data_IF_939930643135
#
_entry.id   IF_939930643135
#
_cell.length_a   1.000
_cell.length_b   1.000
_cell.length_c   1.000
_cell.angle_alpha   90.00
_cell.angle_beta   90.00
_cell.angle_gamma   90.00
#
_symmetry.space_group_name_H-M   'P 1'
#
loop_
_entity.id
_entity.type
_entity.pdbx_description
1 polymer ?
#
# COMPACT_ATOMS: atom_id res chain seq x y z
N UNK A 1 20.74 -12.22 -0.46
CA UNK A 1 20.08 -10.94 0.11
C UNK A 1 18.92 -11.65 0.77
N UNK A 2 19.46 -11.43 2.11
CA UNK A 2 17.89 -11.65 2.66
C UNK A 2 16.49 -11.05 2.38
N UNK A 3 15.11 -11.87 2.91
CA UNK A 3 13.83 -11.27 2.72
C UNK A 3 13.58 -9.65 3.43
N UNK A 4 14.22 -9.55 4.21
CA UNK A 4 13.99 -8.35 5.02
C UNK A 4 14.96 -6.90 3.72
N UNK A 5 15.98 -7.41 3.22
CA UNK A 5 16.09 -6.42 2.62
C UNK A 5 15.75 -6.51 1.23
N UNK A 6 15.27 -7.64 0.54
CA UNK A 6 14.06 -7.18 -0.34
C UNK A 6 12.80 -6.46 -0.12
N UNK A 7 12.22 -6.54 1.37
CA UNK A 7 11.26 -6.15 1.86
C UNK A 7 12.01 -4.13 1.73
N UNK A 8 13.49 -4.23 2.46
CA UNK A 8 13.68 -2.77 2.72
C UNK A 8 13.26 -2.04 1.42
N UNK A 9 14.02 -2.65 0.19
CA UNK A 9 14.46 -1.96 -0.93
C UNK A 9 13.29 -1.74 -1.88
N UNK A 10 12.06 -2.97 -1.86
CA UNK A 10 10.71 -2.41 -2.18
C UNK A 10 10.31 -1.59 -1.53
N UNK A 11 10.16 -1.26 -0.44
CA UNK A 11 9.48 0.08 0.54
C UNK A 11 10.40 1.47 0.17
N UNK A 12 12.01 1.38 -0.23
CA UNK A 12 12.51 2.53 -0.79
C UNK A 12 12.04 2.84 -2.30
N UNK A 13 11.01 1.77 -3.37
CA UNK A 13 10.63 2.05 -4.67
C UNK A 13 9.16 2.46 -4.31
N UNK A 14 8.84 3.04 -3.70
CA UNK A 14 7.19 3.26 -3.32
C UNK A 14 7.25 4.60 -3.22
N UNK A 15 8.72 5.28 -3.61
CA UNK A 15 9.12 6.79 -4.48
C UNK A 15 9.57 6.45 -5.01
N UNK A 16 9.72 5.77 -6.47
CA UNK A 16 10.81 5.22 -7.57
C UNK A 16 9.10 6.95 -8.59
N UNK A 17 9.95 7.35 -9.39
CA UNK A 17 9.60 8.63 -10.05
C UNK A 17 8.58 7.95 -11.17
N UNK A 18 8.67 6.49 -11.09
CA UNK A 18 7.91 5.46 -12.12
C UNK A 18 6.23 5.40 -11.45
N UNK A 19 5.51 5.90 -11.49
CA UNK A 19 4.17 5.69 -10.92
C UNK A 19 3.69 3.91 -11.62
N UNK A 20 4.07 3.61 -11.98
CA UNK A 20 3.69 1.88 -12.33
C UNK A 20 4.86 1.65 -11.47
N UNK A 21 5.96 1.56 -11.50
CA UNK A 21 6.62 1.02 -10.43
C UNK A 21 6.70 1.61 -8.87
N UNK A 22 5.75 2.25 -8.80
CA UNK A 22 5.46 2.42 -6.95
C UNK A 22 4.03 1.65 -7.44
N UNK A 23 3.24 1.70 -7.95
CA UNK A 23 2.23 0.87 -7.83
C UNK A 23 2.11 -0.76 -7.85
N UNK A 24 2.93 -1.43 -8.81
CA UNK A 24 3.66 -2.56 -8.72
C UNK A 24 3.86 -2.81 -7.95
N UNK A 25 4.93 -2.12 -7.02
CA UNK A 25 5.70 -2.31 -5.44
C UNK A 25 4.40 -2.59 -4.44
N UNK A 26 3.35 -1.57 -4.78
CA UNK A 26 2.38 -1.71 -3.51
C UNK A 26 1.99 -2.83 -3.53
N UNK A 27 1.45 -3.55 -4.68
CA UNK A 27 0.90 -4.62 -5.21
C UNK A 27 1.81 -5.80 -4.65
N UNK A 28 3.00 -5.57 -5.00
CA UNK A 28 3.73 -6.78 -4.71
C UNK A 28 3.71 -7.00 -3.19
N UNK A 29 3.98 -6.24 -2.55
CA UNK A 29 3.74 -6.15 -0.98
C UNK A 29 2.77 -6.35 -0.20
N UNK A 30 1.49 -6.35 -0.71
CA UNK A 30 0.52 -6.73 -0.38
C UNK A 30 0.17 -8.09 -0.90
N UNK A 31 0.84 -8.66 -1.91
CA UNK A 31 0.70 -10.12 -1.84
C UNK A 31 1.87 -11.05 -0.93
N UNK A 32 2.89 -10.45 -0.16
CA UNK A 32 3.51 -11.10 0.97
C UNK A 32 2.86 -11.73 1.85
N UNK A 33 2.85 -12.66 2.33
CA UNK A 33 1.79 -13.20 3.64
C UNK A 33 2.97 -13.30 4.67
N UNK A 34 3.88 -12.66 5.03
CA UNK A 34 5.09 -12.97 5.99
C UNK A 34 4.98 -11.69 7.21
N UNK A 35 5.27 -12.23 8.55
CA UNK A 35 5.49 -11.20 9.35
C UNK A 35 6.38 -10.15 9.12
N UNK A 36 7.54 -10.27 8.26
CA UNK A 36 8.41 -9.43 7.86
C UNK A 36 7.81 -8.55 7.11
N UNK A 37 6.62 -8.29 6.16
CA UNK A 37 5.95 -7.26 5.99
C UNK A 37 5.57 -5.89 6.36
N UNK A 38 5.29 -6.34 7.65
CA UNK A 38 4.63 -5.48 8.99
C UNK A 38 5.36 -4.41 8.54
N UNK A 39 6.82 -4.29 7.89
CA UNK A 39 7.49 -2.80 8.48
C UNK A 39 7.49 -2.18 7.03
N UNK A 40 6.90 -2.40 6.17
CA UNK A 40 5.82 -1.74 5.00
C UNK A 40 4.90 -0.64 4.96
N UNK A 41 4.28 -1.33 6.39
CA UNK A 41 2.74 -0.79 6.61
C UNK A 41 3.24 0.74 6.71
N UNK A 42 4.19 1.34 7.30
CA UNK A 42 4.20 3.18 7.34
C UNK A 42 3.91 3.38 6.23
N UNK A 43 5.14 2.78 5.14
CA UNK A 43 4.94 3.26 4.31
C UNK A 43 4.29 3.51 2.71
N UNK A 44 3.76 2.00 3.01
CA UNK A 44 2.22 2.01 2.36
C UNK A 44 0.83 3.36 2.83
N UNK A 45 1.12 3.03 4.35
CA UNK A 45 0.02 4.36 4.80
C UNK A 45 0.42 5.77 3.91
N UNK A 46 1.95 6.23 3.82
CA UNK A 46 1.83 7.08 3.30
C UNK A 46 1.94 7.89 2.04
N UNK A 47 1.68 5.75 1.62
CA UNK A 47 1.44 6.20 -0.21
C UNK A 47 -0.01 6.49 -0.70
N UNK A 48 -0.53 6.20 0.63
CA UNK A 48 -2.09 6.76 -0.01
C UNK A 48 -2.48 7.88 -0.10
N UNK A 49 -1.10 8.69 -0.08
CA UNK A 49 -1.22 10.14 -0.59
C UNK A 49 -0.55 10.68 -2.09
N UNK A 50 -0.47 9.27 -2.81
CA UNK A 50 0.60 9.35 -4.15
C UNK A 50 -0.16 10.25 -5.25
N UNK A 51 0.49 11.08 -5.72
CA UNK A 51 -0.16 12.15 -6.27
C UNK A 51 -0.76 10.87 -7.34
N UNK A 52 -0.65 9.84 -8.16
CA UNK A 52 -1.01 9.31 -9.36
C UNK A 52 -2.45 8.04 -8.17
N UNK A 53 -3.94 7.99 -8.73
CA UNK A 53 -4.91 7.51 -7.95
C UNK A 53 -4.31 5.82 -8.29
N UNK A 54 -4.20 5.64 -9.38
CA UNK A 54 -3.55 4.06 -9.39
C UNK A 54 -2.92 3.51 -8.32
N UNK A 55 -2.15 4.46 -8.06
CA UNK A 55 -0.65 3.85 -7.05
C UNK A 55 -2.25 3.87 -5.95
N UNK A 56 -2.70 4.90 -5.52
CA UNK A 56 -3.63 4.84 -4.00
C UNK A 56 -4.48 3.56 -4.03
N UNK A 57 -5.18 3.10 -5.23
CA UNK A 57 -5.56 1.76 -5.42
C UNK A 57 -5.21 1.09 -5.04
N UNK A 58 -3.79 0.79 -5.43
CA UNK A 58 -2.92 -0.29 -5.02
C UNK A 58 -2.82 -0.51 -3.86
N UNK A 59 -2.22 0.43 -3.17
CA UNK A 59 -1.86 0.51 -1.87
C UNK A 59 -3.09 0.37 -1.20
N UNK A 60 -4.60 0.54 -1.45
CA UNK A 60 -5.64 0.31 -0.51
C UNK A 60 -5.72 -0.84 -0.40
N UNK A 61 -5.66 -1.50 -2.05
CA UNK A 61 -5.85 -3.32 -1.90
C UNK A 61 -4.91 -3.60 -0.88
N UNK A 62 -3.84 -3.43 -1.26
CA UNK A 62 -2.52 -4.06 -0.55
C UNK A 62 -2.74 -4.15 1.29
N UNK A 63 -2.93 -2.58 1.73
CA UNK A 63 -3.42 -2.58 2.79
C UNK A 63 -4.10 -3.68 3.55
N UNK A 64 -5.56 -3.44 2.80
CA UNK A 64 -6.74 -4.37 2.69
C UNK A 64 -5.92 -5.75 3.25
N UNK A 65 -5.21 -6.48 2.43
CA UNK A 65 -4.74 -7.81 2.30
C UNK A 65 -3.77 -7.68 3.64
N UNK A 66 -3.64 -6.89 4.49
CA UNK A 66 -2.62 -7.38 5.22
C UNK A 66 -3.24 -7.01 6.60
N UNK A 67 -4.75 -7.17 6.21
CA UNK A 67 -5.52 -7.28 7.42
C UNK A 67 -4.98 -8.31 8.23
N UNK A 68 -5.11 -8.40 9.70
CA UNK A 68 -4.94 -9.27 10.39
C UNK A 68 -3.51 -9.09 11.08
N UNK A 69 -2.41 -8.49 10.02
CA UNK A 69 -1.35 -8.66 10.52
C UNK A 69 -0.47 -7.50 11.11
N UNK A 70 -1.75 -6.10 10.83
CA UNK A 70 -1.28 -4.85 11.30
C UNK A 70 -2.80 -4.30 11.27
N UNK A 71 -3.67 -3.26 12.15
CA UNK A 71 -4.59 -2.51 11.94
C UNK A 71 -4.68 -1.02 10.99
N UNK A 72 -4.98 -1.46 9.49
CA UNK A 72 -4.66 -0.29 8.79
C UNK A 72 -6.23 0.35 8.61
N UNK A 73 -7.08 0.17 9.97
CA UNK A 73 -7.92 1.31 9.71
C UNK A 73 -8.15 2.85 9.88
N UNK A 74 -7.71 3.34 10.92
CA UNK A 74 -7.69 4.98 10.76
C UNK A 74 -6.47 5.00 9.82
N UNK A 75 -6.08 4.49 8.79
CA UNK A 75 -5.24 5.02 7.18
C UNK A 75 -6.21 5.32 6.30
N UNK A 76 -6.97 3.76 6.22
CA UNK A 76 -8.21 3.45 5.27
C UNK A 76 -9.52 4.37 5.30
N UNK A 77 -9.84 4.45 6.71
CA UNK A 77 -10.88 5.32 6.90
C UNK A 77 -10.68 7.06 6.73
N UNK A 78 -9.68 7.42 6.43
CA UNK A 78 -9.36 8.66 6.23
C UNK A 78 -9.41 8.70 4.73
N UNK A 79 -9.01 7.68 3.67
CA UNK A 79 -8.90 7.33 2.21
C UNK A 79 -10.43 7.05 2.04
N UNK A 80 -11.47 6.85 2.53
CA UNK A 80 -12.40 7.27 2.01
C UNK A 80 -13.10 8.60 1.29
N UNK A 81 -12.74 9.76 1.88
CA UNK A 81 -12.40 11.00 1.38
C UNK A 81 -11.60 11.20 0.37
N UNK A 82 -10.59 10.29 -0.28
CA UNK A 82 -10.55 10.60 -1.82
C UNK A 82 -10.95 11.32 -2.41
N UNK A 83 -10.73 12.06 -3.63
CA UNK A 83 -11.19 12.76 -4.70
C UNK A 83 -11.54 11.82 -6.02
N UNK A 84 -10.27 10.47 -6.04
CA UNK A 84 -11.04 9.80 -7.18
C UNK A 84 -12.15 8.61 -7.01
N UNK A 85 -13.00 8.40 -7.16
CA UNK A 85 -13.89 7.60 -6.76
C UNK A 85 -13.55 5.56 -7.07
N UNK A 86 -12.33 5.85 -7.74
CA UNK A 86 -11.98 4.50 -7.63
C UNK A 86 -11.13 3.97 -6.57
N UNK A 87 -10.33 4.97 -6.26
CA UNK A 87 -9.47 5.08 -4.79
C UNK A 87 -10.74 4.44 -3.40
N UNK A 88 -11.94 5.73 -3.88
CA UNK A 88 -12.68 5.16 -2.36
C UNK A 88 -13.25 4.08 -2.19
N UNK A 89 -13.41 3.35 -4.26
CA UNK A 89 -13.98 2.13 -4.05
C UNK A 89 -12.96 1.35 -3.41
N UNK A 90 -11.77 1.18 -3.66
CA UNK A 90 -10.84 0.24 -3.31
C UNK A 90 -10.98 -0.16 -2.15
N UNK A 91 -10.83 1.41 -1.24
CA UNK A 91 -10.57 1.65 -0.11
C UNK A 91 -11.70 0.80 0.68
N UNK A 92 -13.47 1.16 0.05
CA UNK A 92 -14.18 0.79 1.02
C UNK A 92 -14.28 -1.21 1.10
N UNK A 93 -13.79 -1.34 -0.15
CA UNK A 93 -13.11 -3.15 -0.68
C UNK A 93 -12.28 -4.03 0.57
N UNK A 94 -11.57 -2.78 1.12
CA UNK A 94 -10.19 -3.39 1.74
C UNK A 94 -10.63 -2.84 3.36
N UNK A 95 -11.81 -2.57 3.87
CA UNK A 95 -12.28 -2.20 5.23
C UNK A 95 -13.48 -3.32 5.07
#
# INVERSE_FOLDING_TARGET
MSQKQEIERLISKLQDEDKDARASVAWTLGWMVEEEVVDAVPALILALQDPEPKVRVAVAGALGRMEGVVDPEPALVRALQDSNPEVRAAVAVAL
#
